data_IF_009191253869
#
_entry.id   IF_009191253869
#
_cell.length_a   1.000
_cell.length_b   1.000
_cell.length_c   1.000
_cell.angle_alpha   90.00
_cell.angle_beta   90.00
_cell.angle_gamma   90.00
#
_symmetry.space_group_name_H-M   'P 1'
#
loop_
_entity.id
_entity.type
_entity.pdbx_description
1 polymer ?
#
# COMPACT_ATOMS: atom_id res chain seq x y z
N UNK A 1 11.36 8.41 -41.61
CA UNK A 1 12.14 7.24 -40.53
C UNK A 1 12.85 8.50 -39.71
N UNK A 2 13.54 9.03 -40.27
CA UNK A 2 14.58 9.97 -39.25
C UNK A 2 13.49 10.74 -38.39
N UNK A 3 12.49 11.43 -39.05
CA UNK A 3 11.61 12.53 -37.82
C UNK A 3 10.42 11.44 -36.60
N UNK A 4 10.47 10.23 -36.91
CA UNK A 4 9.71 9.51 -35.89
C UNK A 4 11.09 8.48 -35.12
N UNK A 5 11.83 8.87 -35.00
CA UNK A 5 13.50 8.47 -34.74
C UNK A 5 13.39 9.61 -33.69
N UNK A 6 13.05 11.31 -34.25
CA UNK A 6 13.58 11.98 -33.22
C UNK A 6 12.69 12.17 -32.71
N UNK A 7 11.70 12.30 -32.89
CA UNK A 7 10.60 12.70 -32.15
C UNK A 7 10.14 11.56 -30.47
N UNK A 8 10.30 10.07 -30.81
CA UNK A 8 10.75 8.73 -30.27
C UNK A 8 12.22 9.78 -29.08
N UNK A 9 13.11 9.89 -29.77
CA UNK A 9 14.10 9.90 -29.12
C UNK A 9 13.49 11.30 -28.11
N UNK A 10 12.58 12.57 -28.73
CA UNK A 10 12.77 13.70 -27.75
C UNK A 10 11.35 13.51 -26.66
N UNK A 11 10.74 12.59 -26.93
CA UNK A 11 9.35 12.03 -26.33
C UNK A 11 9.61 10.57 -25.54
N UNK A 12 10.52 10.51 -25.31
CA UNK A 12 10.61 8.68 -25.16
C UNK A 12 11.01 9.34 -23.43
N UNK A 13 11.78 10.03 -23.36
CA UNK A 13 12.94 10.62 -22.15
C UNK A 13 11.83 10.76 -21.22
N UNK A 14 10.99 11.96 -21.51
CA UNK A 14 9.67 12.59 -20.82
C UNK A 14 8.40 11.56 -20.72
N UNK A 15 8.34 10.68 -21.73
CA UNK A 15 7.68 9.58 -20.98
C UNK A 15 7.73 8.57 -19.89
N UNK A 16 9.12 8.02 -19.95
CA UNK A 16 9.67 7.56 -19.07
C UNK A 16 9.81 8.13 -17.84
N UNK A 17 10.21 9.70 -17.59
CA UNK A 17 9.88 10.51 -16.36
C UNK A 17 8.63 10.45 -15.75
N UNK A 18 7.52 10.53 -16.71
CA UNK A 18 6.24 10.88 -16.33
C UNK A 18 5.92 9.84 -16.05
N UNK A 19 5.70 8.65 -16.34
CA UNK A 19 5.36 7.30 -16.24
C UNK A 19 6.11 6.75 -14.56
N UNK A 20 6.71 6.65 -14.44
CA UNK A 20 7.53 6.66 -13.41
C UNK A 20 7.70 7.15 -12.55
N UNK A 21 7.25 8.48 -12.26
CA UNK A 21 6.93 9.81 -11.21
C UNK A 21 5.75 9.36 -11.30
N UNK A 22 4.90 8.53 -12.00
CA UNK A 22 3.36 8.77 -11.51
C UNK A 22 3.16 7.33 -10.75
N UNK A 23 3.87 6.45 -10.95
CA UNK A 23 3.83 5.52 -10.37
C UNK A 23 4.60 5.55 -9.10
N UNK A 24 5.52 6.69 -8.76
CA UNK A 24 6.00 6.34 -7.47
C UNK A 24 5.43 7.44 -6.68
N UNK A 25 5.20 8.34 -7.17
CA UNK A 25 3.91 9.21 -6.38
C UNK A 25 2.28 8.62 -5.89
N UNK A 26 2.12 7.00 -6.65
CA UNK A 26 1.17 6.06 -6.11
C UNK A 26 0.14 5.93 -7.04
N UNK A 27 0.23 6.84 -8.27
CA UNK A 27 -0.76 6.27 -9.75
C UNK A 27 -0.60 4.42 -10.24
N UNK A 28 -1.56 3.93 -10.29
CA UNK A 28 -1.19 2.32 -10.94
C UNK A 28 -1.07 2.60 -12.38
N UNK A 29 0.26 3.10 -12.52
CA UNK A 29 0.90 3.22 -13.69
C UNK A 29 1.97 2.27 -14.02
N UNK A 30 1.90 1.13 -14.71
CA UNK A 30 3.24 0.07 -15.07
C UNK A 30 4.34 0.62 -15.73
N UNK A 31 5.00 1.02 -14.37
CA UNK A 31 6.58 1.76 -15.08
C UNK A 31 7.40 0.57 -15.22
N UNK A 32 7.56 -0.92 -14.87
CA UNK A 32 8.59 -1.81 -15.04
C UNK A 32 7.96 -1.78 -16.84
N UNK A 33 6.39 -2.10 -17.19
CA UNK A 33 6.68 -2.10 -19.20
C UNK A 33 7.08 -0.97 -19.68
N UNK A 34 7.18 0.33 -19.35
CA UNK A 34 7.83 1.40 -19.50
C UNK A 34 9.39 1.92 -19.89
N UNK A 35 9.91 0.85 -18.78
CA UNK A 35 11.16 0.82 -18.48
C UNK A 35 11.99 -0.42 -19.59
N UNK A 36 10.71 -1.48 -19.82
CA UNK A 36 11.04 -2.68 -20.62
C UNK A 36 11.49 -1.75 -22.20
N UNK A 37 10.25 -0.99 -22.89
CA UNK A 37 9.88 -0.57 -23.83
C UNK A 37 11.17 0.21 -24.02
N UNK A 38 11.30 1.06 -23.09
CA UNK A 38 12.52 2.08 -22.90
C UNK A 38 14.16 1.26 -23.31
N UNK A 39 14.19 0.27 -22.63
CA UNK A 39 15.69 -0.70 -22.78
C UNK A 39 15.70 -1.03 -24.16
N UNK A 40 14.14 -1.62 -24.63
CA UNK A 40 14.34 -1.97 -26.04
C UNK A 40 14.89 -0.45 -27.04
N UNK A 41 14.33 0.38 -26.79
CA UNK A 41 14.55 1.45 -27.53
C UNK A 41 15.99 1.96 -27.48
N UNK A 42 16.82 1.25 -26.30
CA UNK A 42 18.12 1.65 -26.01
C UNK A 42 18.57 0.97 -26.97
N UNK A 43 18.18 -0.89 -26.92
CA UNK A 43 19.18 -1.39 -28.00
C UNK A 43 18.93 -1.22 -29.49
N UNK A 44 18.11 -0.24 -29.34
CA UNK A 44 17.85 0.18 -31.29
C UNK A 44 18.65 1.20 -31.72
N UNK A 45 19.14 1.99 -30.43
CA UNK A 45 19.55 3.65 -30.47
C UNK A 45 19.46 4.63 -30.55
N UNK A 46 17.54 4.30 -30.37
CA UNK A 46 16.73 5.78 -30.02
C UNK A 46 17.06 6.43 -29.28
N UNK A 47 17.83 5.72 -28.04
CA UNK A 47 17.76 6.42 -26.27
C UNK A 47 19.56 6.33 -26.05
N UNK A 48 20.00 6.88 -25.47
CA UNK A 48 20.92 6.42 -24.39
C UNK A 48 20.59 6.25 -23.18
N UNK A 49 21.25 5.02 -22.93
CA UNK A 49 21.08 4.19 -21.73
C UNK A 49 21.47 5.07 -20.28
N UNK A 50 23.02 5.82 -20.26
CA UNK A 50 23.12 6.41 -18.95
C UNK A 50 22.13 8.00 -19.11
N UNK A 51 21.57 8.16 -20.01
CA UNK A 51 20.55 8.96 -19.86
C UNK A 51 19.52 8.57 -19.21
N UNK A 52 18.62 7.52 -20.01
CA UNK A 52 17.47 6.88 -19.52
C UNK A 52 17.42 6.41 -18.25
N UNK A 53 18.95 5.84 -17.54
CA UNK A 53 19.16 5.72 -16.44
C UNK A 53 19.16 6.42 -15.26
N UNK A 54 19.37 7.71 -15.68
CA UNK A 54 19.22 9.19 -15.18
C UNK A 54 17.60 9.86 -15.05
N UNK A 55 17.35 9.23 -16.19
CA UNK A 55 15.94 10.10 -15.73
C UNK A 55 14.92 9.28 -15.28
N UNK A 56 15.17 7.95 -15.12
CA UNK A 56 14.08 6.73 -14.52
C UNK A 56 14.68 7.01 -12.86
N UNK A 57 15.68 7.20 -12.61
CA UNK A 57 15.98 7.37 -11.22
C UNK A 57 15.73 8.60 -10.65
N UNK A 58 16.02 9.90 -11.34
CA UNK A 58 15.37 11.12 -10.75
C UNK A 58 13.66 11.08 -10.63
N UNK A 59 13.30 9.91 -11.57
CA UNK A 59 11.66 10.06 -11.71
C UNK A 59 11.06 9.61 -10.10
N UNK A 60 11.79 8.63 -10.39
CA UNK A 60 11.14 7.41 -8.90
C UNK A 60 11.62 8.52 -7.71
N UNK A 61 12.59 9.04 -7.27
CA UNK A 61 13.85 9.74 -6.26
C UNK A 61 12.66 10.76 -6.10
N UNK A 62 11.81 11.70 -7.20
CA UNK A 62 11.25 13.03 -6.67
C UNK A 62 9.79 12.61 -6.08
N UNK A 63 9.27 11.28 -6.43
CA UNK A 63 8.13 11.09 -6.00
C UNK A 63 7.90 10.49 -4.74
N UNK A 64 8.90 9.54 -4.41
CA UNK A 64 9.46 8.85 -3.58
C UNK A 64 9.99 9.70 -2.34
N UNK A 65 10.87 11.12 -2.43
CA UNK A 65 10.95 12.34 -1.83
C UNK A 65 9.42 12.96 -1.24
N UNK A 66 8.38 13.07 -2.37
CA UNK A 66 7.05 13.63 -2.08
C UNK A 66 6.35 12.94 -1.02
N UNK A 67 6.41 11.60 -1.47
CA UNK A 67 6.22 10.95 -0.31
C UNK A 67 6.35 10.45 1.22
N UNK A 68 7.35 10.45 1.16
CA UNK A 68 8.40 10.50 1.96
C UNK A 68 8.30 11.79 3.21
N UNK A 69 8.32 13.00 2.51
CA UNK A 69 8.60 14.45 3.37
C UNK A 69 6.64 14.53 3.84
N UNK A 70 5.90 14.09 2.68
CA UNK A 70 4.37 13.58 2.93
C UNK A 70 4.26 12.80 4.79
N UNK A 71 4.76 11.81 4.57
CA UNK A 71 4.92 10.73 5.05
C UNK A 71 6.08 11.81 6.65
N UNK A 72 6.47 12.11 6.49
CA UNK A 72 7.06 12.58 7.87
C UNK A 72 6.29 14.17 8.73
N UNK A 73 5.56 14.55 8.08
CA UNK A 73 4.77 15.99 8.03
C UNK A 73 3.80 15.52 8.77
N UNK A 74 3.05 14.35 8.22
CA UNK A 74 1.21 14.11 8.54
C UNK A 74 1.27 12.74 9.43
N UNK A 75 2.67 11.89 9.09
CA UNK A 75 2.42 10.59 10.06
C UNK A 75 1.35 9.61 9.94
N UNK A 76 0.79 9.37 10.83
CA UNK A 76 0.11 8.11 10.63
C UNK A 76 -1.34 8.46 10.21
N UNK A 77 -1.98 10.21 10.11
CA UNK A 77 -2.88 10.15 9.04
C UNK A 77 -2.65 10.08 8.08
N UNK A 78 -1.43 10.39 7.10
CA UNK A 78 -1.29 9.99 5.82
C UNK A 78 -1.52 8.45 5.81
N UNK A 79 -1.22 7.18 6.30
CA UNK A 79 -0.98 5.94 6.21
C UNK A 79 -2.64 5.75 6.67
N UNK A 80 -3.36 6.51 7.56
CA UNK A 80 -5.06 6.34 7.92
C UNK A 80 -5.54 6.63 6.48
N UNK A 81 -5.12 7.45 5.05
CA UNK A 81 -5.54 7.83 4.19
C UNK A 81 -5.45 7.16 3.17
N UNK A 82 -3.87 6.80 2.99
CA UNK A 82 -4.02 5.42 2.29
C UNK A 82 -4.09 3.98 2.51
N UNK A 83 -4.32 3.68 3.59
CA UNK A 83 -4.92 2.64 3.73
C UNK A 83 -5.78 2.67 4.04
N UNK A 84 -7.16 3.21 4.09
CA UNK A 84 -8.61 3.64 3.52
C UNK A 84 -8.54 3.07 2.22
N UNK A 85 -7.84 3.05 1.32
CA UNK A 85 -7.39 2.33 0.15
C UNK A 85 -7.30 0.96 0.20
N UNK A 86 -7.03 0.26 1.50
CA UNK A 86 -6.82 -1.02 2.01
C UNK A 86 -7.81 -1.77 2.38
N UNK A 87 -8.51 -2.76 2.58
CA UNK A 87 -9.64 -3.85 2.89
C UNK A 87 -9.33 -3.90 4.91
N UNK A 88 -8.33 -3.43 5.07
CA UNK A 88 -8.26 -3.64 6.37
C UNK A 88 -7.43 -2.35 6.77
N UNK A 89 -7.35 -0.75 7.20
CA UNK A 89 -6.71 -0.32 7.47
C UNK A 89 -6.05 -0.40 8.94
N UNK A 90 -6.28 -0.90 9.81
CA UNK A 90 -5.65 -1.46 11.06
C UNK A 90 -4.24 -2.26 10.55
N UNK A 91 -4.48 -3.42 10.29
CA UNK A 91 -3.93 -4.19 9.88
C UNK A 91 -2.71 -3.81 8.81
N UNK A 92 -3.12 -3.31 7.62
CA UNK A 92 -2.39 -2.47 6.94
C UNK A 92 -1.04 -1.66 7.30
N UNK A 93 -1.56 -0.64 8.03
CA UNK A 93 -0.52 -0.14 9.06
C UNK A 93 0.11 -0.90 10.00
N UNK A 94 -0.36 -1.47 11.08
CA UNK A 94 0.39 -2.63 11.83
C UNK A 94 1.88 -3.47 11.13
N UNK A 95 1.05 -4.45 9.91
CA UNK A 95 1.69 -5.04 9.41
C UNK A 95 3.24 -4.46 8.42
N UNK A 96 2.72 -3.31 7.92
CA UNK A 96 3.73 -2.50 7.02
C UNK A 96 4.69 -2.13 8.08
N UNK A 97 4.15 -1.61 9.55
CA UNK A 97 5.32 -0.74 10.38
C UNK A 97 5.84 -2.03 10.93
N UNK A 98 5.49 -3.41 11.56
CA UNK A 98 6.48 -4.68 12.36
C UNK A 98 7.17 -4.85 11.06
N UNK A 99 6.61 -5.28 9.69
CA UNK A 99 7.82 -5.28 8.81
C UNK A 99 8.84 -4.70 8.58
N UNK A 100 8.97 -3.30 8.61
CA UNK A 100 10.05 -2.06 8.58
C UNK A 100 10.67 -2.14 9.76
N UNK A 101 10.01 -2.29 10.58
CA UNK A 101 10.72 -2.90 12.04
C UNK A 101 11.33 -4.27 12.07
N UNK A 102 11.69 -5.23 11.70
CA UNK A 102 11.98 -6.29 11.98
C UNK A 102 13.39 -6.57 10.55
N UNK A 103 12.53 -5.90 9.53
CA UNK A 103 13.78 -5.94 8.29
C UNK A 103 14.87 -4.73 8.00
N UNK A 104 13.74 -3.66 8.67
CA UNK A 104 14.45 -2.26 8.46
C UNK A 104 14.74 -1.66 7.29
N UNK A 105 16.01 -0.78 7.09
CA UNK A 105 16.49 -0.51 5.88
C UNK A 105 16.70 -1.39 4.32
N UNK A 106 16.51 -2.38 4.08
CA UNK A 106 16.60 -3.04 3.29
C UNK A 106 15.41 -3.34 2.56
N UNK A 107 14.12 -3.02 3.39
CA UNK A 107 12.77 -3.13 2.88
C UNK A 107 12.74 -2.09 1.81
N UNK A 108 12.95 -1.17 1.94
CA UNK A 108 13.65 0.09 1.14
C UNK A 108 13.68 -0.44 -0.58
N UNK A 109 15.26 -0.93 -0.69
CA UNK A 109 15.43 -1.34 -1.74
C UNK A 109 14.62 -2.65 -3.02
N UNK A 110 14.34 -3.85 -1.49
CA UNK A 110 13.35 -4.74 -2.65
C UNK A 110 11.84 -4.43 -2.20
N UNK A 111 10.94 -3.53 -1.47
CA UNK A 111 9.96 -2.54 -1.91
C UNK A 111 9.70 -2.59 -3.27
N UNK A 112 10.73 -1.92 -3.46
CA UNK A 112 10.23 -1.30 -5.38
C UNK A 112 9.99 -2.15 -6.14
N UNK A 113 10.18 -3.92 -5.89
CA UNK A 113 10.01 -4.63 -6.59
C UNK A 113 8.67 -5.24 -6.47
N UNK A 114 7.76 -5.02 -5.30
CA UNK A 114 7.08 -5.79 -4.93
C UNK A 114 5.39 -4.22 -5.14
N UNK A 115 4.87 -4.48 -5.84
CA UNK A 115 3.93 -3.54 -6.80
C UNK A 115 3.04 -3.32 -5.41
N UNK A 116 2.51 -2.35 -4.79
CA UNK A 116 1.74 -1.47 -3.88
C UNK A 116 2.76 -1.82 -2.49
N UNK A 117 3.78 -2.34 -2.36
CA UNK A 117 4.33 -1.92 -1.13
C UNK A 117 6.12 -0.73 -2.23
N UNK A 118 6.07 -0.65 -3.03
CA UNK A 118 7.01 0.19 -3.44
C UNK A 118 6.40 1.17 -3.08
N UNK A 119 4.87 2.07 -3.03
CA UNK A 119 4.49 3.33 -2.86
C UNK A 119 4.01 3.53 -1.01
N UNK A 120 4.26 2.51 -0.74
CA UNK A 120 3.74 2.71 0.91
C UNK A 120 4.92 3.09 1.56
N UNK A 121 6.23 2.44 0.91
CA UNK A 121 7.52 2.47 1.46
C UNK A 121 8.28 3.73 1.72
N UNK A 122 7.76 4.42 1.18
CA UNK A 122 8.73 6.35 1.28
C UNK A 122 7.88 6.82 2.63
N UNK A 123 6.26 6.97 2.58
CA UNK A 123 5.71 7.57 3.69
C UNK A 123 5.66 6.89 5.33
N UNK A 124 6.05 5.70 4.82
CA UNK A 124 6.14 4.93 6.44
C UNK A 124 8.03 5.28 6.76
N UNK A 125 8.69 4.91 6.08
CA UNK A 125 10.17 5.83 6.48
C UNK A 125 10.17 7.21 6.77
N UNK A 126 9.05 7.96 6.15
CA UNK A 126 8.95 9.31 7.01
C UNK A 126 8.15 9.35 7.94
N UNK A 127 6.98 8.95 8.33
CA UNK A 127 6.37 8.74 9.44
C UNK A 127 6.97 8.23 10.43
N UNK A 128 7.96 7.15 10.43
CA UNK A 128 9.17 6.80 11.34
C UNK A 128 10.21 8.17 11.39
N UNK A 129 10.03 8.88 11.39
CA UNK A 129 11.46 10.19 11.28
C UNK A 129 12.50 9.14 10.85
N UNK A 130 12.82 8.56 9.55
CA UNK A 130 13.96 8.32 9.66
C UNK A 130 15.02 9.35 8.83
N UNK A 131 16.00 9.23 8.64
CA UNK A 131 17.13 9.99 8.61
C UNK A 131 16.56 10.32 7.03
N UNK A 132 16.73 11.82 6.36
CA UNK A 132 16.24 11.69 5.45
C UNK A 132 17.33 11.72 4.52
N UNK A 133 18.79 11.41 4.67
CA UNK A 133 20.45 11.45 3.98
C UNK A 133 20.45 9.68 3.53
N UNK A 134 19.98 9.01 5.05
CA UNK A 134 19.92 7.63 4.96
C UNK A 134 18.72 6.84 3.51
N UNK A 135 17.92 7.92 3.70
CA UNK A 135 16.35 6.96 2.90
C UNK A 135 17.16 7.13 1.51
N UNK A 136 17.35 8.59 1.30
CA UNK A 136 18.09 9.08 -0.54
C UNK A 136 18.91 8.06 -0.48
N UNK A 137 19.59 7.40 0.13
CA UNK A 137 21.17 6.35 0.04
C UNK A 137 20.10 5.43 -0.66
N UNK A 138 19.19 4.49 0.03
CA UNK A 138 18.47 3.52 -0.20
C UNK A 138 17.74 3.03 -1.46
N UNK A 139 17.00 4.50 -1.22
CA UNK A 139 16.14 4.71 -2.19
C UNK A 139 16.75 5.48 -3.50
N UNK A 140 17.61 6.02 -3.87
CA UNK A 140 18.88 5.74 -5.13
C UNK A 140 19.46 4.50 -5.49
N UNK A 141 19.81 4.00 -3.88
CA UNK A 141 20.62 2.25 -4.75
C UNK A 141 18.98 1.45 -4.98
N UNK A 142 18.04 1.49 -4.77
CA UNK A 142 16.76 0.60 -4.80
C UNK A 142 16.25 1.06 -6.40
N UNK A 143 16.47 2.01 -7.08
CA UNK A 143 15.75 3.21 -8.01
C UNK A 143 16.45 2.59 -9.20
N UNK A 144 18.28 3.01 -8.76
CA UNK A 144 18.93 2.60 -9.62
C UNK A 144 19.24 0.86 -9.87
N UNK A 145 19.21 0.09 -9.15
CA UNK A 145 18.76 -1.45 -9.42
C UNK A 145 17.23 -1.80 -10.29
N UNK A 146 16.28 -0.90 -9.86
CA UNK A 146 15.40 -1.30 -10.65
C UNK A 146 15.38 -0.79 -11.91
N UNK A 147 15.47 0.53 -12.13
CA UNK A 147 15.64 1.11 -13.72
C UNK A 147 16.56 -0.47 -14.23
N UNK A 148 18.09 -0.63 -13.54
CA UNK A 148 18.91 -1.78 -14.42
C UNK A 148 18.09 -2.63 -14.65
N UNK A 149 17.76 -3.61 -13.68
CA UNK A 149 16.94 -4.70 -13.67
C UNK A 149 16.19 -4.50 -15.35
N UNK A 150 14.91 -3.35 -15.01
CA UNK A 150 14.07 -3.68 -16.25
C UNK A 150 14.87 -2.86 -17.89
N UNK A 151 15.82 -1.99 -17.90
CA UNK A 151 15.90 -1.43 -18.39
C UNK A 151 17.28 -2.93 -19.33
N UNK A 152 17.93 -3.37 -18.29
CA UNK A 152 18.96 -4.15 -19.15
C UNK A 152 18.26 -5.68 -19.89
N UNK A 153 16.73 -6.00 -19.31
CA UNK A 153 16.09 -7.37 -19.60
C UNK A 153 15.31 -6.20 -21.08
N UNK A 154 14.39 -4.96 -20.51
CA UNK A 154 13.86 -4.35 -22.12
C UNK A 154 15.35 -4.66 -23.28
N UNK A 155 16.21 -4.29 -22.93
CA UNK A 155 17.58 -4.19 -24.01
C UNK A 155 17.98 -5.39 -24.31
N UNK A 156 18.09 -6.33 -23.43
CA UNK A 156 18.63 -8.12 -24.25
C UNK A 156 17.56 -9.10 -24.46
N UNK A 157 16.38 -8.68 -24.18
CA UNK A 157 15.07 -9.33 -25.01
C UNK A 157 14.10 -8.37 -26.07
N UNK A 158 15.08 -7.28 -26.68
CA UNK A 158 14.22 -6.80 -27.40
C UNK A 158 13.70 -7.62 -28.76
N UNK A 159 14.47 -7.95 -29.37
CA UNK A 159 13.52 -8.92 -30.69
C UNK A 159 12.62 -9.61 -30.16
N UNK A 160 12.39 -10.24 -28.84
CA UNK A 160 10.96 -10.87 -28.07
C UNK A 160 9.84 -9.69 -28.14
N UNK A 161 10.83 -8.74 -27.80
CA UNK A 161 9.48 -7.51 -27.41
C UNK A 161 8.81 -6.88 -28.24
N UNK A 162 9.81 -7.04 -29.73
CA UNK A 162 9.41 -6.85 -31.18
C UNK A 162 8.45 -7.63 -31.70
N UNK A 163 8.94 -9.62 -31.79
CA UNK A 163 8.04 -9.97 -32.09
C UNK A 163 6.78 -9.80 -31.14
N UNK A 164 6.49 -9.88 -29.94
CA UNK A 164 5.24 -9.89 -29.23
C UNK A 164 4.34 -8.49 -29.83
N UNK A 165 4.97 -7.24 -30.24
CA UNK A 165 4.41 -6.08 -30.33
C UNK A 165 4.29 -6.17 -32.34
N UNK A 166 4.48 -6.94 -32.69
CA UNK A 166 3.82 -7.37 -34.24
C UNK A 166 2.97 -8.45 -34.03
N UNK A 167 2.88 -9.48 -33.34
CA UNK A 167 1.68 -10.31 -32.79
C UNK A 167 0.70 -9.36 -32.05
N UNK A 168 0.69 -8.12 -31.54
CA UNK A 168 -0.22 -7.16 -30.46
C UNK A 168 -0.72 -6.26 -31.01
N UNK A 169 -1.45 -6.13 -32.55
CA UNK A 169 -2.27 -5.50 -32.98
C UNK A 169 -3.47 -5.88 -32.99
N UNK A 170 -3.68 -7.09 -33.02
CA UNK A 170 -4.93 -7.57 -32.61
C UNK A 170 -5.13 -8.19 -30.77
N UNK A 171 -4.26 -8.23 -30.22
CA UNK A 171 -3.71 -8.89 -28.92
C UNK A 171 -3.75 -7.43 -28.11
N UNK A 172 -3.31 -6.57 -28.34
CA UNK A 172 -3.08 -5.25 -27.40
C UNK A 172 -4.96 -4.81 -27.02
N UNK A 173 -5.95 -4.87 -27.90
CA UNK A 173 -7.48 -4.49 -27.34
C UNK A 173 -7.82 -5.58 -26.65
N UNK A 174 -7.17 -6.71 -26.62
CA UNK A 174 -7.61 -8.06 -25.80
C UNK A 174 -6.59 -7.76 -24.22
N UNK A 175 -5.39 -7.44 -24.24
CA UNK A 175 -4.69 -7.20 -23.15
C UNK A 175 -5.45 -6.06 -22.55
N UNK A 176 -5.53 -5.19 -22.89
CA UNK A 176 -6.20 -3.72 -22.71
C UNK A 176 -7.64 -4.16 -22.03
N UNK A 177 -8.37 -5.20 -22.96
CA UNK A 177 -9.70 -5.04 -22.02
C UNK A 177 -9.59 -6.15 -21.40
N UNK A 178 -8.86 -7.11 -20.56
CA UNK A 178 -8.20 -8.09 -19.68
C UNK A 178 -7.70 -7.10 -18.48
N UNK A 179 -7.07 -5.76 -19.08
CA UNK A 179 -6.55 -4.83 -18.03
C UNK A 179 -7.76 -3.94 -17.68
N UNK A 180 -8.45 -3.34 -17.75
CA UNK A 180 -9.61 -2.84 -18.23
C UNK A 180 -10.30 -3.44 -17.13
N UNK A 181 -10.99 -4.81 -17.74
CA UNK A 181 -12.03 -5.51 -16.79
C UNK A 181 -11.28 -6.39 -15.75
N UNK A 182 -10.16 -6.19 -15.46
CA UNK A 182 -9.42 -6.90 -14.00
C UNK A 182 -9.83 -5.42 -13.39
N UNK A 183 -9.31 -4.21 -13.95
CA UNK A 183 -9.38 -3.15 -12.53
C UNK A 183 -10.87 -2.64 -12.35
N UNK A 184 -11.57 -2.96 -13.20
CA UNK A 184 -13.10 -3.30 -13.07
C UNK A 184 -13.50 -3.95 -11.76
N UNK A 185 -13.35 -5.38 -12.31
CA UNK A 185 -13.31 -6.73 -11.41
C UNK A 185 -12.80 -5.83 -9.90
N UNK A 186 -11.92 -5.52 -10.10
CA UNK A 186 -11.45 -5.05 -8.61
C UNK A 186 -11.90 -3.74 -7.82
N UNK A 187 -12.28 -2.71 -8.63
CA UNK A 187 -13.10 -1.61 -8.73
C UNK A 187 -14.34 -2.54 -7.48
N UNK A 188 -15.60 -3.15 -8.58
CA UNK A 188 -16.30 -3.97 -8.08
C UNK A 188 -15.84 -4.35 -7.03
N UNK A 189 -15.47 -5.60 -6.80
CA UNK A 189 -14.56 -6.27 -5.61
C UNK A 189 -14.27 -5.47 -4.65
N UNK A 190 -13.67 -4.29 -4.53
CA UNK A 190 -13.62 -3.32 -3.84
C UNK A 190 -14.58 -2.59 -2.67
N UNK A 191 -15.65 -2.26 -3.75
CA UNK A 191 -16.99 -1.52 -3.50
C UNK A 191 -18.37 -2.82 -2.98
N UNK A 192 -18.15 -4.01 -3.14
CA UNK A 192 -18.47 -4.66 -2.52
C UNK A 192 -18.19 -5.04 -1.36
N UNK A 193 -16.86 -5.17 -0.67
CA UNK A 193 -16.00 -5.10 0.15
C UNK A 193 -16.75 -4.10 1.17
N UNK A 194 -16.14 -2.92 0.43
CA UNK A 194 -17.07 -1.59 1.09
C UNK A 194 -18.19 -1.53 1.45
N UNK A 195 -18.78 -2.08 0.79
CA UNK A 195 -20.77 -2.18 1.48
C UNK A 195 -21.18 -3.26 2.47
N UNK A 196 -20.18 -4.26 2.17
CA UNK A 196 -20.18 -5.51 2.81
C UNK A 196 -19.76 -5.02 4.69
N UNK A 197 -19.13 -3.84 4.42
CA UNK A 197 -18.11 -3.69 5.86
C UNK A 197 -18.74 -2.72 6.46
N UNK A 198 -19.46 -1.48 5.66
CA UNK A 198 -20.22 -0.49 5.85
C UNK A 198 -21.31 -0.69 6.64
N UNK A 199 -21.85 -2.04 6.61
CA UNK A 199 -22.91 -2.62 7.41
C UNK A 199 -22.71 -2.57 8.55
N UNK A 200 -21.26 -2.92 9.04
CA UNK A 200 -20.80 -3.30 10.47
C UNK A 200 -20.37 -1.86 11.06
N UNK A 201 -20.55 -0.88 10.64
CA UNK A 201 -19.53 0.60 10.83
C UNK A 201 -20.90 1.79 11.57
N UNK A 202 -21.81 0.86 12.00
CA UNK A 202 -22.96 1.63 12.93
C UNK A 202 -22.68 0.49 13.74
N UNK A 203 -22.14 0.52 15.05
CA UNK A 203 -22.46 -0.14 16.09
C UNK A 203 -23.23 0.73 16.78
N UNK A 204 -24.29 -0.28 17.51
CA UNK A 204 -25.71 0.89 18.47
C UNK A 204 -24.87 1.25 19.75
N UNK A 205 -24.53 2.39 20.27
CA UNK A 205 -23.87 2.93 21.22
C UNK A 205 -24.94 3.37 22.42
N UNK A 206 -24.72 2.20 23.66
CA UNK A 206 -25.43 2.46 24.95
C UNK A 206 -24.49 3.66 25.89
N UNK A 207 -26.21 4.20 26.49
CA UNK A 207 -25.52 5.01 27.63
C UNK A 207 -25.10 4.64 29.08
N UNK A 208 -23.65 5.20 29.61
CA UNK A 208 -23.33 4.28 30.78
C UNK A 208 -24.47 4.04 31.47
N UNK A 209 -25.42 4.85 31.80
CA UNK A 209 -26.69 5.00 32.66
C UNK A 209 -27.64 3.73 32.41
N UNK A 210 -28.01 3.38 31.55
CA UNK A 210 -28.83 2.58 30.82
C UNK A 210 -28.25 1.07 30.82
N UNK A 211 -26.69 0.69 30.85
CA UNK A 211 -25.73 0.02 31.14
C UNK A 211 -26.28 -0.76 32.57
N UNK A 212 -25.87 0.42 33.52
CA UNK A 212 -25.51 0.29 34.81
C UNK A 212 -27.02 -0.18 34.99
N UNK A 213 -28.12 -0.16 35.26
CA UNK A 213 -29.70 -0.24 35.11
C UNK A 213 -29.58 -2.03 34.56
N UNK A 214 -29.82 -2.22 33.17
CA UNK A 214 -28.93 -3.33 33.37
C UNK A 214 -28.56 -4.43 33.98
N UNK A 215 -26.98 -4.30 34.37
CA UNK A 215 -26.40 -4.57 35.45
C UNK A 215 -26.92 -4.92 37.23
N UNK A 216 -28.01 -4.08 36.92
CA UNK A 216 -28.19 -4.42 38.68
C UNK A 216 -30.04 -4.73 38.38
N UNK A 217 -30.18 -5.68 37.25
CA UNK A 217 -31.88 -6.07 37.63
C UNK A 217 -31.07 -7.13 37.21
N UNK A 218 -32.83 -8.17 37.04
CA UNK A 218 -32.44 -10.34 37.42
C UNK A 218 -31.64 -10.40 35.73
N UNK A 219 -31.70 -9.86 34.60
CA UNK A 219 -31.30 -9.86 33.24
C UNK A 219 -29.64 -9.60 33.16
N UNK A 220 -29.37 -9.84 34.68
CA UNK A 220 -27.28 -9.26 34.29
C UNK A 220 -26.49 -10.59 33.86
N UNK A 221 -27.37 -11.52 34.27
CA UNK A 221 -26.65 -13.50 33.69
C UNK A 221 -26.80 -12.97 32.01
N UNK A 222 -27.40 -12.39 31.00
CA UNK A 222 -27.64 -12.17 30.21
C UNK A 222 -26.28 -11.18 29.57
N UNK A 223 -26.02 -10.69 30.22
CA UNK A 223 -24.88 -9.66 30.02
C UNK A 223 -23.21 -9.82 29.80
N UNK A 224 -22.82 -9.68 29.16
CA UNK A 224 -21.43 -9.60 29.03
C UNK A 224 -20.80 -8.62 28.77
N UNK A 225 -19.70 -8.11 29.82
CA UNK A 225 -19.14 -6.79 29.31
C UNK A 225 -17.53 -7.35 28.78
N UNK A 226 -17.22 -6.49 27.85
CA UNK A 226 -15.94 -6.53 27.66
C UNK A 226 -14.82 -5.42 27.44
N UNK A 227 -13.74 -5.85 27.87
CA UNK A 227 -12.77 -4.32 28.32
C UNK A 227 -12.13 -4.63 26.75
N UNK A 228 -12.03 -3.76 26.03
CA UNK A 228 -11.13 -3.99 24.41
C UNK A 228 -10.07 -2.69 24.41
N UNK A 229 -9.38 -2.30 25.56
CA UNK A 229 -8.57 -1.32 26.04
C UNK A 229 -6.87 -2.01 25.66
N UNK A 230 -6.21 -1.39 24.10
CA UNK A 230 -4.94 -1.94 24.07
C UNK A 230 -3.99 -1.69 24.29
N UNK A 231 -2.80 -3.04 24.22
CA UNK A 231 -1.66 -2.90 25.22
C UNK A 231 -0.67 -1.78 25.91
N UNK A 232 -0.96 -0.59 24.87
CA UNK A 232 -0.71 0.76 25.03
C UNK A 232 -1.37 1.63 26.28
N UNK A 233 -2.37 1.40 26.40
CA UNK A 233 -3.62 1.92 27.17
C UNK A 233 -4.34 1.20 28.29
N UNK A 234 -3.35 0.16 27.92
CA UNK A 234 -3.99 -0.82 29.83
C UNK A 234 -3.16 -1.09 30.47
N UNK A 235 -3.20 -0.53 31.49
CA UNK A 235 -2.60 -0.63 32.57
C UNK A 235 -2.83 -1.59 33.69
N UNK A 236 -2.58 -3.06 34.04
CA UNK A 236 -2.82 -4.16 35.07
C UNK A 236 -3.49 -3.64 36.54
N UNK A 237 -2.69 -2.90 36.27
CA UNK A 237 -3.55 -1.87 37.85
C UNK A 237 -4.68 -1.20 37.86
N UNK A 238 -5.38 -0.47 36.45
CA UNK A 238 -6.20 -0.35 36.36
C UNK A 238 -7.79 -0.49 36.68
N UNK A 239 -8.23 0.14 37.50
CA UNK A 239 -10.17 0.25 37.66
C UNK A 239 -10.62 -0.86 36.13
N UNK A 240 -11.61 -1.90 36.65
CA UNK A 240 -12.01 -2.33 35.13
C UNK A 240 -13.63 -2.54 36.01
N UNK A 241 -14.76 -2.22 34.89
CA UNK A 241 -16.34 -2.83 35.26
C UNK A 241 -15.92 -4.28 35.87
N UNK A 242 -16.56 -4.49 37.01
CA UNK A 242 -17.10 -5.15 37.41
C UNK A 242 -17.40 -6.58 36.79
N UNK A 243 -16.95 -7.82 36.60
CA UNK A 243 -17.21 -8.91 35.90
C UNK A 243 -17.08 -8.83 34.05
N UNK A 244 -16.17 -8.00 33.86
CA UNK A 244 -15.76 -7.97 32.50
C UNK A 244 -14.45 -8.87 32.47
N UNK A 245 -14.72 -9.16 31.00
CA UNK A 245 -13.98 -10.03 30.37
C UNK A 245 -12.83 -8.96 29.92
N UNK A 246 -11.44 -9.54 29.19
CA UNK A 246 -10.26 -8.75 28.60
C UNK A 246 -10.59 -9.22 27.49
N UNK A 247 -10.54 -8.83 26.44
CA UNK A 247 -10.70 -9.27 24.84
C UNK A 247 -9.39 -8.23 24.42
N UNK A 248 -8.11 -8.77 23.89
CA UNK A 248 -6.76 -7.98 23.13
C UNK A 248 -7.34 -8.02 21.51
N UNK A 249 -7.49 -6.98 21.39
CA UNK A 249 -7.69 -6.34 20.12
C UNK A 249 -6.83 -7.02 19.31
N UNK A 250 -5.61 -7.60 19.30
CA UNK A 250 -4.48 -8.00 18.26
C UNK A 250 -4.44 -9.47 18.19
N UNK A 251 -5.81 -10.44 18.71
CA UNK A 251 -5.72 -11.57 18.62
C UNK A 251 -7.40 -11.83 18.94
N UNK A 252 -8.22 -10.78 18.00
CA UNK A 252 -9.63 -10.43 18.02
C UNK A 252 -9.80 -12.19 17.82
N UNK A 253 -9.53 -12.83 15.96
CA UNK A 253 -9.67 -13.94 15.61
C UNK A 253 -10.15 -15.21 16.58
N UNK A 254 -9.13 -14.83 17.34
CA UNK A 254 -8.89 -16.56 18.06
C UNK A 254 -9.95 -16.07 19.73
N UNK A 255 -9.74 -15.58 19.82
CA UNK A 255 -10.92 -14.59 21.25
C UNK A 255 -12.05 -14.62 21.19
N UNK A 256 -12.72 -14.51 19.97
CA UNK A 256 -14.08 -14.27 19.51
C UNK A 256 -14.54 -15.95 19.66
N UNK A 257 -13.54 -16.69 19.27
CA UNK A 257 -14.21 -18.10 19.63
C UNK A 257 -14.79 -18.58 20.99
N UNK A 258 -13.96 -18.14 21.66
CA UNK A 258 -14.71 -18.86 22.82
C UNK A 258 -15.56 -17.63 23.43
N UNK A 259 -16.39 -16.56 22.99
CA UNK A 259 -17.13 -15.77 23.44
C UNK A 259 -18.51 -16.45 23.00
N UNK A 260 -19.32 -16.51 24.38
CA UNK A 260 -20.50 -17.25 24.43
C UNK A 260 -21.75 -16.27 23.01
N UNK A 261 -22.15 -16.93 23.03
CA UNK A 261 -23.10 -16.61 21.18
C UNK A 261 -24.78 -16.15 21.83
N UNK A 262 -24.84 -16.79 23.42
CA UNK A 262 -26.49 -16.90 23.93
C UNK A 262 -26.25 -15.31 24.89
N UNK A 263 -25.34 -14.51 24.73
CA UNK A 263 -25.51 -13.46 25.83
C UNK A 263 -24.92 -12.01 24.58
N UNK A 264 -25.45 -10.99 25.53
CA UNK A 264 -25.57 -9.80 24.90
C UNK A 264 -24.63 -9.25 25.21
N UNK A 265 -23.32 -8.67 24.43
CA UNK A 265 -21.46 -8.43 24.33
C UNK A 265 -21.68 -6.50 24.17
N UNK A 266 -21.12 -6.16 25.83
CA UNK A 266 -21.21 -5.26 25.78
C UNK A 266 -19.74 -4.45 25.68
N UNK A 267 -19.15 -3.82 24.62
CA UNK A 267 -18.02 -3.52 24.41
C UNK A 267 -17.35 -2.33 24.92
N UNK A 268 -16.26 -2.16 25.76
CA UNK A 268 -16.04 -0.43 26.46
C UNK A 268 -14.26 -0.19 25.95
N UNK A 269 -14.01 0.55 26.14
CA UNK A 269 -12.84 1.13 25.94
C UNK A 269 -12.43 2.19 26.58
N UNK A 270 -11.19 3.12 26.16
CA UNK A 270 -11.43 4.68 27.29
C UNK A 270 -11.82 5.80 26.47
#
# INVERSE_FOLDING_TARGET
MHDVLSLIAHHGYAVVFVVVLSEAIGLPVPAAIALLAAGAAVASGALSAPVLLLVAVLGMLVGDSLLFVLGRHMGWALLGWLCKLSVNPETCILRSAESFYKRGKITLVIAKFIPGINTMAPPLAGSMKMDPLLFLQLDVAGATLYALAYGSLGFLFRDFLVAITHGFQTASRAVEMVLLLGLIAYIVYRVQLYRKHSIYRIVPRVQVEELARKLASEDKSNVLLVDVRSHGYYDPNAARIQNSIRLEPNNLPEEIKNLPKDKDIYVYCT
#
